data_IF_037601634774
#
_entry.id   IF_037601634774
#
_cell.length_a   1.000
_cell.length_b   1.000
_cell.length_c   1.000
_cell.angle_alpha   90.00
_cell.angle_beta   90.00
_cell.angle_gamma   90.00
#
_symmetry.space_group_name_H-M   'P 1'
#
loop_
_entity.id
_entity.type
_entity.pdbx_description
1 polymer ?
#
# COMPACT_ATOMS: atom_id res chain seq x y z
N UNK A 1 7.78 25.44 -12.80
CA UNK A 1 7.83 24.04 -11.78
C UNK A 1 7.15 23.87 -10.11
N UNK A 2 5.76 23.65 -10.04
CA UNK A 2 5.31 23.97 -8.35
C UNK A 2 4.40 22.12 -8.55
N UNK A 3 5.17 21.51 -7.96
CA UNK A 3 4.69 20.11 -7.55
C UNK A 3 3.66 20.55 -6.16
N UNK A 4 2.49 21.00 -6.91
CA UNK A 4 0.93 21.13 -6.00
C UNK A 4 0.59 20.22 -5.76
N UNK A 5 1.07 19.31 -4.44
CA UNK A 5 0.13 18.21 -3.65
C UNK A 5 -0.49 18.93 -2.60
N UNK A 6 -1.49 18.89 -3.00
CA UNK A 6 -2.86 19.20 -2.05
C UNK A 6 -2.78 19.06 -0.45
N UNK A 7 -3.40 20.21 0.24
CA UNK A 7 -2.74 20.21 1.50
C UNK A 7 -3.31 19.05 2.31
N UNK A 8 -3.93 18.17 2.48
CA UNK A 8 -3.90 16.98 2.71
C UNK A 8 -3.14 15.85 2.46
N UNK A 9 -2.51 16.09 1.43
CA UNK A 9 -1.20 15.12 0.84
C UNK A 9 -0.13 15.41 1.49
N UNK A 10 0.06 16.24 2.40
CA UNK A 10 1.52 16.49 3.18
C UNK A 10 1.26 15.47 4.05
N UNK A 11 0.49 14.50 4.58
CA UNK A 11 0.49 13.71 5.86
C UNK A 11 1.56 12.57 5.24
N UNK A 12 2.76 12.93 4.96
CA UNK A 12 4.00 11.62 5.53
C UNK A 12 3.36 11.57 7.07
N UNK A 13 2.98 10.38 6.83
CA UNK A 13 2.50 9.73 8.19
C UNK A 13 3.52 9.99 9.12
N UNK A 14 4.92 9.59 9.01
CA UNK A 14 5.93 9.63 9.56
C UNK A 14 7.36 10.48 8.86
N UNK A 15 7.54 11.87 9.44
CA UNK A 15 8.25 12.59 8.34
C UNK A 15 9.78 12.19 9.10
N UNK A 16 9.83 11.19 10.50
CA UNK A 16 11.16 10.82 11.35
C UNK A 16 10.84 9.83 12.03
N UNK A 17 12.02 9.02 12.20
CA UNK A 17 11.86 8.29 13.37
C UNK A 17 11.07 8.35 14.84
N UNK A 18 11.28 9.99 14.98
CA UNK A 18 10.92 9.84 16.49
C UNK A 18 9.32 9.73 16.42
N UNK A 19 8.75 10.56 15.26
CA UNK A 19 7.14 10.12 15.01
C UNK A 19 6.74 8.93 14.89
N UNK A 20 7.55 8.03 14.20
CA UNK A 20 6.87 6.59 14.25
C UNK A 20 7.18 5.69 15.65
N UNK A 21 7.96 6.21 15.92
CA UNK A 21 8.16 5.73 17.59
C UNK A 21 7.14 6.25 18.55
N UNK A 22 6.71 7.25 18.40
CA UNK A 22 5.43 8.17 18.97
C UNK A 22 4.38 7.29 18.79
N UNK A 23 4.13 6.86 17.58
CA UNK A 23 3.05 6.24 16.77
C UNK A 23 3.04 4.54 17.55
N UNK A 24 4.00 4.35 17.33
CA UNK A 24 3.96 3.17 17.73
C UNK A 24 3.54 2.37 19.08
N UNK A 25 4.05 3.92 20.50
CA UNK A 25 4.54 3.81 22.16
C UNK A 25 2.59 4.04 21.90
N UNK A 26 1.93 4.83 21.34
CA UNK A 26 1.02 5.33 21.25
C UNK A 26 -0.45 4.04 20.97
N UNK A 27 0.09 3.07 19.25
CA UNK A 27 -0.61 2.58 19.40
C UNK A 27 -0.70 0.97 20.35
N UNK A 28 0.74 0.69 20.98
CA UNK A 28 0.60 -0.06 22.01
C UNK A 28 0.27 0.51 23.09
N UNK A 29 0.20 1.59 23.78
CA UNK A 29 -0.54 2.14 24.62
C UNK A 29 -2.13 2.11 24.83
N UNK A 30 -2.72 2.04 23.66
CA UNK A 30 -4.17 1.92 23.26
C UNK A 30 -4.40 0.37 23.36
N UNK A 31 -3.96 -0.01 22.79
CA UNK A 31 -4.18 -1.93 22.37
C UNK A 31 -3.61 -2.31 24.02
N UNK A 32 -3.22 -2.13 24.96
CA UNK A 32 -2.48 -2.18 26.10
C UNK A 32 -3.98 -1.60 27.07
N UNK A 33 -4.02 -0.16 27.29
CA UNK A 33 -5.19 -0.01 28.09
C UNK A 33 -6.56 -0.46 27.69
N UNK A 34 -7.19 -1.19 26.45
CA UNK A 34 -8.20 -2.00 25.85
C UNK A 34 -8.16 -3.22 26.60
N UNK A 35 -6.75 -4.01 26.38
CA UNK A 35 -6.50 -4.98 27.04
C UNK A 35 -6.89 -5.26 28.39
N UNK A 36 -6.50 -3.86 29.16
CA UNK A 36 -7.01 -4.24 30.87
C UNK A 36 -8.43 -3.81 31.39
N UNK A 37 -8.88 -3.05 30.05
CA UNK A 37 -10.03 -2.94 30.36
C UNK A 37 -10.85 -4.28 30.14
N UNK A 38 -10.83 -4.76 28.95
CA UNK A 38 -11.43 -6.12 28.98
C UNK A 38 -11.08 -7.15 29.44
N UNK A 39 -9.98 -7.41 30.34
CA UNK A 39 -9.24 -8.12 31.21
C UNK A 39 -10.17 -8.68 32.39
N UNK A 40 -10.42 -6.78 33.32
CA UNK A 40 -10.81 -6.71 34.22
C UNK A 40 -12.54 -7.32 33.97
N UNK A 41 -13.04 -6.53 32.54
CA UNK A 41 -14.52 -6.94 32.66
C UNK A 41 -14.89 -8.63 32.50
N UNK A 42 -13.85 -9.59 32.18
CA UNK A 42 -13.83 -10.79 32.03
C UNK A 42 -13.68 -11.18 33.42
N UNK A 43 -13.24 -10.37 34.55
CA UNK A 43 -12.96 -11.26 35.82
C UNK A 43 -14.12 -10.77 36.77
N UNK A 44 -14.89 -9.38 36.03
CA UNK A 44 -16.16 -9.46 36.75
C UNK A 44 -17.48 -10.14 36.13
N UNK A 45 -16.82 -10.87 35.46
CA UNK A 45 -18.17 -12.08 35.01
C UNK A 45 -17.77 -13.72 35.44
N UNK A 46 -16.68 -13.28 36.35
CA UNK A 46 -16.41 -14.64 36.88
C UNK A 46 -15.43 -15.51 35.93
N UNK A 47 -15.05 -14.87 34.68
CA UNK A 47 -13.89 -15.80 33.94
C UNK A 47 -12.50 -15.19 34.39
N UNK A 48 -11.84 -16.39 34.05
CA UNK A 48 -10.15 -16.18 34.44
C UNK A 48 -9.45 -15.53 33.88
N UNK A 49 -8.10 -14.72 33.93
CA UNK A 49 -7.62 -13.80 33.41
C UNK A 49 -7.01 -14.32 31.65
N UNK A 50 -6.77 -12.98 31.21
CA UNK A 50 -6.43 -13.57 29.70
C UNK A 50 -4.83 -14.12 29.77
N UNK A 51 -4.80 -15.00 29.05
CA UNK A 51 -3.58 -15.68 28.65
C UNK A 51 -2.62 -14.43 27.95
N UNK A 52 -1.38 -15.13 28.34
CA UNK A 52 -0.18 -13.87 28.05
C UNK A 52 0.09 -14.04 26.36
N UNK A 53 0.09 -14.91 25.90
CA UNK A 53 -0.23 -15.44 24.26
C UNK A 53 -1.00 -14.28 23.65
N UNK A 54 -2.40 -14.40 24.35
CA UNK A 54 -3.69 -13.55 23.68
C UNK A 54 -3.27 -12.02 24.02
N UNK A 55 -2.71 -11.50 25.01
CA UNK A 55 -2.09 -10.22 25.60
C UNK A 55 -1.07 -9.64 24.08
N UNK A 56 -0.06 -11.23 24.02
CA UNK A 56 1.47 -10.67 22.93
C UNK A 56 0.99 -10.91 21.60
N UNK A 57 -0.26 -11.45 21.04
CA UNK A 57 -0.68 -11.74 19.63
C UNK A 57 -1.38 -10.23 19.40
N UNK A 58 -1.98 -9.72 20.75
CA UNK A 58 -3.14 -8.61 20.11
C UNK A 58 -1.84 -7.16 19.66
N UNK A 59 -1.15 -7.37 20.84
CA UNK A 59 -0.16 -6.15 20.72
C UNK A 59 0.54 -6.26 19.64
N UNK A 60 1.44 -7.21 18.96
CA UNK A 60 1.77 -7.93 17.99
C UNK A 60 0.80 -7.41 16.48
N UNK A 61 -0.21 -8.01 16.58
CA UNK A 61 -1.75 -7.60 15.59
C UNK A 61 -2.04 -6.11 15.64
N UNK A 62 -2.08 -5.19 16.24
CA UNK A 62 -2.54 -4.09 16.19
C UNK A 62 -1.25 -3.04 15.71
N UNK A 63 -0.07 -3.27 16.08
CA UNK A 63 1.01 -2.89 15.85
C UNK A 63 1.38 -3.11 14.42
N UNK A 64 1.18 -4.70 13.98
CA UNK A 64 1.29 -4.74 12.20
C UNK A 64 -0.06 -4.29 11.77
N UNK A 65 -1.15 -4.50 12.15
CA UNK A 65 -2.24 -3.41 11.49
C UNK A 65 -2.07 -1.86 11.24
N UNK A 66 -1.88 -1.37 12.09
CA UNK A 66 -1.41 0.05 12.38
C UNK A 66 -0.37 0.31 11.83
N UNK A 67 0.48 0.31 11.05
CA UNK A 67 1.49 0.71 10.65
C UNK A 67 1.49 -0.24 9.07
N UNK A 68 0.76 -0.98 8.79
CA UNK A 68 0.40 -1.68 7.51
C UNK A 68 -0.91 -1.18 6.90
N UNK A 69 -1.63 -0.42 7.23
CA UNK A 69 -2.56 0.29 6.70
C UNK A 69 -2.43 1.77 6.40
N UNK A 70 -1.03 2.44 7.29
CA UNK A 70 -0.44 3.81 6.32
C UNK A 70 0.73 3.66 5.78
N UNK A 71 1.16 2.66 5.35
CA UNK A 71 2.67 2.09 4.36
C UNK A 71 1.68 1.72 3.51
N UNK A 72 0.94 0.93 3.12
CA UNK A 72 0.53 0.36 2.30
C UNK A 72 -0.40 1.22 0.89
N UNK A 73 -0.59 3.07 1.66
CA UNK A 73 -1.45 3.88 1.06
C UNK A 73 -0.67 4.93 0.63
N UNK A 74 0.60 5.27 1.10
CA UNK A 74 0.95 6.35 0.42
C UNK A 74 1.43 6.50 -0.71
N UNK A 75 1.43 7.59 -1.14
CA UNK A 75 0.90 7.83 -3.06
C UNK A 75 1.98 8.17 -3.31
N UNK A 76 3.00 6.89 -4.26
CA UNK A 76 4.18 6.97 -4.92
C UNK A 76 4.08 7.25 -6.52
N UNK A 77 4.59 8.43 -6.96
CA UNK A 77 4.26 8.66 -8.32
C UNK A 77 6.16 8.34 -8.90
N UNK A 78 5.72 7.67 -10.06
CA UNK A 78 7.10 7.17 -11.20
C UNK A 78 6.71 7.36 -12.36
N UNK A 79 7.54 7.60 -12.72
CA UNK A 79 7.71 7.84 -14.73
C UNK A 79 9.20 7.15 -14.75
N UNK A 80 8.13 6.38 -16.62
CA UNK A 80 9.36 5.42 -17.11
C UNK A 80 9.06 6.06 -18.58
N UNK A 81 9.70 6.64 -19.42
CA UNK A 81 10.25 6.81 -20.37
C UNK A 81 10.68 5.32 -21.18
N UNK A 82 9.88 5.17 -22.03
CA UNK A 82 10.36 3.48 -22.89
C UNK A 82 9.83 3.78 -24.40
N UNK A 83 11.02 3.09 -24.93
CA UNK A 83 10.68 3.36 -26.89
C UNK A 83 9.33 2.38 -27.22
N UNK A 84 8.78 1.34 -26.34
CA UNK A 84 7.45 0.16 -25.95
C UNK A 84 6.69 0.41 -25.04
N UNK A 85 5.89 1.17 -25.62
CA UNK A 85 4.76 2.06 -24.06
C UNK A 85 3.62 0.95 -24.27
N UNK A 86 3.03 0.33 -25.16
CA UNK A 86 2.24 -0.85 -25.00
C UNK A 86 2.45 -2.26 -24.71
N UNK A 87 3.84 -2.34 -24.50
CA UNK A 87 4.37 -3.51 -23.94
C UNK A 87 4.41 -3.20 -22.36
N UNK A 88 5.22 -2.23 -21.98
CA UNK A 88 5.52 -1.66 -21.08
C UNK A 88 3.92 -1.71 -19.63
N UNK A 89 3.04 -1.24 -20.37
CA UNK A 89 1.54 -1.45 -19.97
C UNK A 89 0.76 -2.66 -19.73
N UNK A 90 1.50 -3.26 -20.36
CA UNK A 90 0.37 -5.03 -20.61
C UNK A 90 1.49 -5.26 -19.15
N UNK A 91 2.79 -5.78 -18.80
CA UNK A 91 3.23 -6.04 -18.22
C UNK A 91 3.14 -5.43 -17.24
N UNK A 92 3.10 -4.43 -17.02
CA UNK A 92 2.12 -3.44 -15.72
C UNK A 92 1.15 -4.09 -15.22
N UNK A 93 -0.15 -4.44 -16.44
CA UNK A 93 -1.42 -5.02 -16.04
C UNK A 93 -1.27 -5.95 -15.46
N UNK A 94 -0.24 -7.36 -15.80
CA UNK A 94 -0.37 -8.76 -15.44
C UNK A 94 0.39 -8.38 -13.82
N UNK A 95 1.74 -7.53 -13.55
CA UNK A 95 1.95 -7.34 -12.71
C UNK A 95 1.18 -7.35 -11.55
N UNK A 96 0.14 -5.86 -11.37
CA UNK A 96 -1.13 -5.57 -10.91
C UNK A 96 -1.76 -6.74 -10.80
N UNK A 97 -2.40 -7.53 -11.53
CA UNK A 97 -3.05 -8.44 -11.65
C UNK A 97 -2.61 -9.87 -10.71
N UNK A 98 -1.09 -9.65 -10.87
CA UNK A 98 -0.16 -11.04 -9.79
C UNK A 98 -0.68 -10.26 -8.28
N UNK A 99 -0.76 -8.86 -7.83
CA UNK A 99 -1.27 -8.60 -6.70
C UNK A 99 -2.58 -8.29 -6.49
N UNK A 100 -3.29 -8.70 -6.94
CA UNK A 100 -5.01 -8.54 -7.06
C UNK A 100 -5.13 -6.83 -7.08
N UNK A 101 -4.61 -6.47 -8.38
CA UNK A 101 -5.03 -5.43 -8.97
C UNK A 101 -6.29 -5.61 -10.00
N UNK A 102 -7.66 -5.13 -10.05
CA UNK A 102 -8.20 -5.23 -11.23
C UNK A 102 -8.41 -3.88 -12.05
N UNK A 103 -8.74 -3.82 -13.49
CA UNK A 103 -9.16 -2.52 -14.22
C UNK A 103 -10.25 -2.12 -13.44
N UNK A 104 -10.34 -0.58 -13.04
CA UNK A 104 -11.68 -0.10 -12.49
C UNK A 104 -12.13 0.58 -13.71
N UNK A 105 -11.78 1.64 -14.15
CA UNK A 105 -11.44 2.68 -14.86
C UNK A 105 -10.87 2.62 -16.70
N UNK A 106 -10.95 2.96 -17.77
CA UNK A 106 -10.36 2.89 -18.55
C UNK A 106 -10.58 4.39 -19.36
N UNK A 107 -9.63 5.11 -19.72
CA UNK A 107 -10.46 6.08 -20.49
C UNK A 107 -9.11 7.11 -20.76
N UNK A 108 -9.03 7.68 -22.12
CA UNK A 108 -7.82 9.09 -22.52
C UNK A 108 -6.66 8.48 -22.41
N UNK A 109 -6.04 7.44 -22.38
CA UNK A 109 -4.65 6.87 -22.41
C UNK A 109 -4.54 6.30 -20.48
N UNK A 110 -5.51 6.95 -19.69
CA UNK A 110 -5.17 6.21 -18.69
C UNK A 110 -6.03 4.68 -18.03
N UNK A 111 -5.33 4.22 -17.39
CA UNK A 111 -5.92 2.63 -16.84
C UNK A 111 -5.95 2.92 -15.28
N UNK A 112 -7.06 3.19 -14.90
CA UNK A 112 -7.31 3.06 -12.96
C UNK A 112 -7.32 1.47 -12.64
N UNK A 113 -6.78 1.02 -11.81
CA UNK A 113 -6.51 0.10 -11.16
C UNK A 113 -7.01 0.08 -9.89
N UNK A 114 -7.70 -0.95 -8.57
CA UNK A 114 -8.25 -1.31 -7.49
C UNK A 114 -7.36 -2.25 -7.11
N UNK A 115 -7.61 -2.26 -5.81
CA UNK A 115 -7.42 -3.40 -5.23
C UNK A 115 -8.80 -4.41 -4.84
N UNK A 116 -8.54 -5.78 -5.67
CA UNK A 116 -9.22 -6.75 -5.49
C UNK A 116 -9.73 -7.11 -3.77
N UNK A 117 -10.54 -6.20 -3.11
CA UNK A 117 -10.97 -6.78 -1.57
C UNK A 117 -12.10 -7.55 -1.40
N UNK A 118 -11.76 -8.59 -0.72
CA UNK A 118 -12.97 -9.20 -0.35
C UNK A 118 -14.02 -8.89 0.10
N UNK A 119 -15.29 -9.38 0.08
CA UNK A 119 -16.50 -8.60 0.30
C UNK A 119 -16.44 -8.13 1.72
N UNK A 120 -15.99 -9.19 2.62
CA UNK A 120 -16.65 -9.19 4.06
C UNK A 120 -15.36 -7.81 4.16
N UNK A 121 -14.62 -7.20 3.70
CA UNK A 121 -13.52 -6.25 3.86
C UNK A 121 -13.79 -5.64 2.43
N UNK A 122 -14.95 -5.14 2.02
CA UNK A 122 -15.42 -4.10 1.16
C UNK A 122 -15.32 -2.62 1.84
N UNK A 123 -15.90 -2.63 3.15
CA UNK A 123 -15.07 -1.30 4.36
C UNK A 123 -13.78 -1.12 3.81
N UNK A 124 -13.06 -1.99 3.78
CA UNK A 124 -11.73 -1.46 3.38
C UNK A 124 -11.55 -0.86 2.00
N UNK A 125 -11.87 -0.88 0.82
CA UNK A 125 -12.59 -0.20 -0.17
C UNK A 125 -11.80 1.20 -0.21
N UNK A 126 -11.17 1.64 0.48
CA UNK A 126 -9.94 3.05 0.60
C UNK A 126 -10.08 3.37 -0.76
N UNK A 127 -10.91 4.41 -1.07
CA UNK A 127 -10.09 5.14 -2.56
C UNK A 127 -8.65 5.10 -3.15
N UNK A 128 -7.93 5.27 -1.46
CA UNK A 128 -6.36 5.56 -1.92
C UNK A 128 -5.69 4.28 -2.18
N UNK A 129 -6.06 3.11 -2.34
CA UNK A 129 -5.37 1.84 -2.77
C UNK A 129 -5.97 1.66 -4.39
N UNK A 130 -5.91 2.72 -4.74
CA UNK A 130 -5.97 3.09 -6.62
C UNK A 130 -4.74 3.00 -6.70
N UNK A 131 -4.00 2.64 -8.17
CA UNK A 131 -2.63 2.46 -9.16
C UNK A 131 -3.36 3.30 -10.11
N UNK A 132 -3.31 4.60 -10.92
CA UNK A 132 -3.01 4.53 -12.57
C UNK A 132 -1.91 4.99 -12.93
N UNK A 133 -2.25 4.08 -14.17
CA UNK A 133 -1.05 3.87 -15.15
C UNK A 133 -1.72 4.80 -16.56
N UNK A 134 -0.49 6.41 -16.65
CA UNK A 134 -1.53 7.03 -17.66
C UNK A 134 0.04 6.44 -18.64
N UNK A 135 -0.35 6.47 -20.09
CA UNK A 135 0.56 6.15 -21.25
C UNK A 135 0.17 7.40 -21.85
N UNK A 136 1.25 8.28 -22.27
CA UNK A 136 1.14 9.45 -22.96
C UNK A 136 2.42 9.59 -23.98
N UNK A 137 2.02 8.71 -24.92
CA UNK A 137 3.40 8.53 -26.24
C UNK A 137 4.04 7.60 -25.83
N UNK A 138 5.97 8.19 -25.43
CA UNK A 138 6.91 7.16 -24.49
C UNK A 138 6.46 7.17 -23.02
N UNK A 139 6.13 8.65 -22.55
CA UNK A 139 6.16 8.80 -21.13
C UNK A 139 5.20 7.67 -20.62
N UNK A 140 5.40 6.83 -20.12
CA UNK A 140 4.31 6.42 -18.87
C UNK A 140 4.22 7.08 -17.30
N UNK A 141 3.29 7.45 -17.02
CA UNK A 141 2.73 7.79 -15.33
C UNK A 141 2.40 6.76 -14.99
N UNK A 142 2.84 6.06 -13.41
CA UNK A 142 2.09 5.48 -12.97
C UNK A 142 2.33 6.38 -11.17
N UNK A 143 0.99 5.95 -10.57
CA UNK A 143 1.07 6.68 -9.62
C UNK A 143 0.10 5.71 -8.75
N UNK A 144 0.20 5.54 -7.76
CA UNK A 144 -0.59 5.02 -6.50
C UNK A 144 0.15 4.17 -5.17
N UNK A 145 -0.63 3.18 -4.47
CA UNK A 145 0.17 3.05 -3.83
C UNK A 145 1.71 2.62 -4.00
N UNK A 146 2.27 2.93 -2.89
CA UNK A 146 4.05 2.40 -3.12
C UNK A 146 4.59 1.61 -3.02
N UNK A 147 3.96 0.34 -2.36
CA UNK A 147 3.94 -1.28 -2.96
C UNK A 147 4.52 -1.69 -3.84
N UNK A 148 2.21 -1.48 -4.87
CA UNK A 148 2.17 -1.60 -5.74
C UNK A 148 3.51 -1.09 -6.82
N UNK A 149 3.48 -0.11 -6.87
CA UNK A 149 4.67 0.85 -7.91
C UNK A 149 5.97 0.41 -7.31
N UNK A 150 6.41 -0.02 -6.24
CA UNK A 150 7.39 0.33 -6.31
C UNK A 150 7.57 -1.93 -7.17
N UNK A 151 6.64 -2.57 -6.38
CA UNK A 151 6.27 -3.94 -7.52
C UNK A 151 6.32 -3.64 -9.26
N UNK A 152 5.54 -2.80 -9.38
CA UNK A 152 6.13 -2.28 -10.78
C UNK A 152 7.38 -1.97 -11.34
N UNK A 153 8.48 -0.88 -10.58
CA UNK A 153 9.28 -0.73 -10.78
C UNK A 153 10.10 -1.65 -11.06
N UNK A 154 10.38 -2.52 -9.25
CA UNK A 154 10.62 -3.55 -9.86
C UNK A 154 11.05 -4.73 -11.09
N UNK A 155 9.64 -4.86 -11.37
CA UNK A 155 9.61 -5.91 -12.65
C UNK A 155 9.55 -5.13 -14.31
N UNK A 156 9.64 -3.56 -14.10
CA UNK A 156 9.47 -3.20 -15.61
C UNK A 156 10.99 -2.89 -15.61
N UNK A 157 12.14 -2.27 -14.75
CA UNK A 157 13.64 -2.44 -14.61
C UNK A 157 14.38 -3.49 -14.99
N UNK A 158 13.80 -4.97 -14.71
CA UNK A 158 14.26 -6.08 -15.33
C UNK A 158 14.05 -5.93 -16.92
N UNK A 159 12.82 -4.96 -18.10
CA UNK A 159 12.73 -5.15 -18.99
C UNK A 159 13.78 -4.67 -19.87
N UNK A 160 14.46 -3.63 -19.11
CA UNK A 160 15.66 -2.80 -19.92
C UNK A 160 17.02 -3.53 -19.77
N UNK A 161 16.90 -4.34 -18.79
CA UNK A 161 18.01 -5.07 -18.28
C UNK A 161 17.84 -6.64 -19.11
N UNK A 162 17.01 -6.86 -19.19
CA UNK A 162 17.16 -8.39 -19.94
C UNK A 162 17.00 -8.03 -21.60
N UNK A 163 16.43 -6.70 -21.89
CA UNK A 163 16.71 -6.76 -23.62
C UNK A 163 18.25 -5.99 -23.83
N UNK A 164 18.66 -5.52 -23.00
CA UNK A 164 20.59 -5.37 -22.82
C UNK A 164 21.32 -6.42 -22.97
N UNK A 165 20.85 -7.54 -23.08
CA UNK A 165 21.24 -9.15 -22.52
C UNK A 165 21.12 -9.45 -23.83
N UNK A 166 20.16 -9.59 -24.80
CA UNK A 166 19.59 -10.12 -26.40
C UNK A 166 20.15 -9.34 -27.21
N UNK A 167 21.76 -10.04 -27.60
CA UNK A 167 21.63 -9.55 -29.18
C UNK A 167 20.98 -9.29 -29.74
N UNK A 168 20.91 -8.32 -30.66
CA UNK A 168 19.48 -8.38 -31.82
C UNK A 168 20.26 -9.51 -33.09
N UNK A 169 19.52 -10.15 -33.21
CA UNK A 169 19.95 -11.20 -34.69
C UNK A 169 18.84 -10.37 -35.44
#
# INVERSE_FOLDING_TARGET
MQCLLPRWRQVLIFQSPRQLLSHGAGTLGAATAGLLAFDGLLQLFGYGPLHADVIVGTLIGSLAGSLRAPYEVLPFQWRLITTTPAIAAAKAAGVLAGIKYHPAERGGGRTLYRLAVPWYLAWLEWRESAVEVRVDGSDITITGARIAVRRLHQALQDIDIAREGEPAI
#
